data_IF_336705491545
#
_entry.id   IF_336705491545
#
_cell.length_a   1.000
_cell.length_b   1.000
_cell.length_c   1.000
_cell.angle_alpha   90.00
_cell.angle_beta   90.00
_cell.angle_gamma   90.00
#
_symmetry.space_group_name_H-M   'P 1'
#
loop_
_entity.id
_entity.type
_entity.pdbx_description
1 polymer ?
#
# COMPACT_ATOMS: atom_id res chain seq x y z
N UNK A 1 8.27 -9.91 -14.40
CA UNK A 1 8.64 -10.84 -13.80
C UNK A 1 8.69 -12.46 -13.60
N UNK A 2 7.58 -12.88 -13.21
CA UNK A 2 7.22 -14.38 -13.36
C UNK A 2 7.77 -14.83 -15.17
N UNK A 3 7.37 -14.14 -15.88
CA UNK A 3 7.95 -14.66 -16.97
C UNK A 3 9.28 -14.22 -17.92
N UNK A 4 10.06 -13.84 -16.49
CA UNK A 4 11.75 -13.13 -17.20
C UNK A 4 12.03 -12.33 -17.97
N UNK A 5 10.72 -11.34 -18.53
CA UNK A 5 10.76 -10.23 -19.24
C UNK A 5 11.45 -9.00 -18.14
N UNK A 6 11.87 -8.93 -16.76
CA UNK A 6 11.93 -8.15 -15.73
C UNK A 6 12.48 -9.34 -14.79
N UNK A 7 13.95 -9.02 -14.74
CA UNK A 7 14.90 -10.11 -13.87
C UNK A 7 14.16 -9.69 -12.28
N UNK A 8 13.84 -8.26 -11.83
CA UNK A 8 12.94 -7.60 -10.84
C UNK A 8 12.58 -6.75 -10.67
N UNK A 9 11.22 -6.35 -10.14
CA UNK A 9 10.35 -5.08 -9.75
C UNK A 9 10.15 -4.93 -8.17
N UNK A 10 9.88 -3.77 -7.50
CA UNK A 10 9.07 -3.27 -6.68
C UNK A 10 7.84 -2.90 -6.83
N UNK A 11 6.61 -4.13 -5.87
CA UNK A 11 5.75 -4.13 -6.15
C UNK A 11 4.41 -4.27 -5.04
N UNK A 12 3.65 -3.56 -4.88
CA UNK A 12 2.80 -3.63 -3.37
C UNK A 12 1.98 -4.98 -3.79
N UNK A 13 2.12 -5.72 -2.38
CA UNK A 13 1.89 -6.90 -2.15
C UNK A 13 0.22 -7.03 -2.34
N UNK A 14 -0.54 -6.03 -2.50
CA UNK A 14 -1.79 -6.31 -3.01
C UNK A 14 -2.02 -6.15 -4.30
N UNK A 15 -0.77 -5.74 -5.26
CA UNK A 15 -1.38 -6.09 -6.45
C UNK A 15 -1.10 -7.75 -6.69
N UNK A 16 0.15 -8.47 -5.65
CA UNK A 16 0.36 -9.97 -5.91
C UNK A 16 -0.67 -10.85 -5.58
N UNK A 17 -0.98 -10.33 -4.73
CA UNK A 17 -2.75 -11.37 -3.67
C UNK A 17 -3.11 -11.98 -4.70
N UNK A 18 -3.79 -11.71 -5.98
CA UNK A 18 -3.97 -12.36 -6.90
C UNK A 18 -3.51 -13.67 -7.54
N UNK A 19 -1.99 -13.18 -7.31
CA UNK A 19 -1.06 -14.49 -8.06
C UNK A 19 -0.70 -15.32 -6.67
N UNK A 20 -0.46 -14.58 -5.32
CA UNK A 20 -0.15 -15.20 -4.41
C UNK A 20 -1.26 -14.94 -3.11
N UNK A 21 -2.37 -15.39 -3.08
CA UNK A 21 -3.27 -15.49 -2.28
C UNK A 21 -3.39 -15.01 -0.88
N UNK A 22 -2.05 -15.70 -0.47
CA UNK A 22 -1.49 -15.83 0.69
C UNK A 22 -1.10 -14.51 1.36
N UNK A 23 -0.76 -13.43 0.09
CA UNK A 23 -0.12 -12.26 0.96
C UNK A 23 -1.33 -11.17 0.84
N UNK A 24 -2.90 -11.44 0.80
CA UNK A 24 -4.12 -10.68 0.91
C UNK A 24 -3.88 -10.91 2.77
N UNK A 25 -3.25 -11.58 3.46
CA UNK A 25 -3.08 -11.54 4.51
C UNK A 25 -3.07 -10.14 5.39
N UNK A 26 -1.70 -9.24 4.63
CA UNK A 26 -1.40 -8.04 4.72
C UNK A 26 -2.42 -7.21 4.91
N UNK A 27 -3.23 -7.34 3.56
CA UNK A 27 -4.48 -6.11 3.43
C UNK A 27 -5.53 -6.62 4.56
N UNK A 28 -5.59 -6.83 5.25
CA UNK A 28 -6.80 -7.21 6.63
C UNK A 28 -6.97 -6.01 7.37
N UNK A 29 -7.97 -4.78 7.29
CA UNK A 29 -8.12 -4.07 8.09
C UNK A 29 -7.73 -3.43 9.45
N UNK A 30 -7.08 -2.85 10.25
CA UNK A 30 -6.63 -2.77 11.42
C UNK A 30 -6.12 -3.46 12.02
N UNK A 31 -5.32 -4.71 10.83
CA UNK A 31 -4.34 -5.39 11.37
C UNK A 31 -3.21 -5.31 12.50
N UNK A 32 -2.23 -3.93 11.97
CA UNK A 32 -1.54 -3.63 12.28
C UNK A 32 -1.41 -2.38 13.04
N UNK A 33 -1.68 -2.57 14.93
CA UNK A 33 -1.92 -1.17 15.45
C UNK A 33 -0.65 -0.18 14.99
N UNK A 34 0.99 -0.77 14.88
CA UNK A 34 1.69 0.17 14.77
C UNK A 34 2.59 -0.42 13.54
N UNK A 35 3.56 0.21 12.86
CA UNK A 35 4.88 0.20 12.21
C UNK A 35 5.52 -0.90 12.37
N UNK A 36 5.97 -1.51 13.69
CA UNK A 36 6.80 -1.61 14.69
C UNK A 36 6.38 -3.77 14.63
N UNK A 37 4.74 -3.58 14.83
CA UNK A 37 4.42 -5.02 14.49
C UNK A 37 3.88 -5.63 13.22
N UNK A 38 3.75 -4.75 12.52
CA UNK A 38 3.54 -4.86 10.68
C UNK A 38 4.99 -5.25 10.45
N UNK A 39 6.02 -5.02 10.91
CA UNK A 39 7.49 -5.16 10.30
C UNK A 39 7.67 -6.94 11.37
N UNK A 40 7.57 -6.60 12.27
CA UNK A 40 7.61 -7.92 13.43
C UNK A 40 6.82 -9.47 12.17
N UNK A 41 6.22 -9.04 12.04
CA UNK A 41 5.25 -10.42 11.27
C UNK A 41 5.91 -10.02 9.75
N UNK A 42 6.55 -9.27 9.31
CA UNK A 42 6.86 -9.51 7.70
C UNK A 42 8.26 -10.21 7.50
N UNK A 43 8.82 -9.86 8.52
CA UNK A 43 10.19 -10.52 9.40
C UNK A 43 10.18 -12.01 9.95
N UNK A 44 8.93 -11.97 10.41
CA UNK A 44 8.43 -13.61 11.57
C UNK A 44 8.18 -14.46 10.66
N UNK A 45 7.98 -15.27 11.59
CA UNK A 45 7.56 -16.66 10.84
C UNK A 45 6.22 -16.05 9.51
N UNK A 46 5.29 -15.33 9.88
CA UNK A 46 4.44 -15.13 8.58
C UNK A 46 5.37 -15.01 7.11
N UNK A 47 5.66 -13.64 7.44
CA UNK A 47 6.93 -12.94 6.29
C UNK A 47 7.47 -14.99 6.04
N UNK A 48 7.94 -15.63 6.50
CA UNK A 48 8.92 -16.90 6.22
C UNK A 48 7.69 -17.43 5.47
N UNK A 49 6.64 -17.46 5.48
CA UNK A 49 5.40 -18.42 5.16
C UNK A 49 5.25 -18.26 3.25
N UNK A 50 4.92 -16.74 3.88
CA UNK A 50 4.62 -15.45 2.62
C UNK A 50 5.72 -16.22 1.74
N UNK A 51 7.11 -15.71 2.13
CA UNK A 51 8.36 -16.06 1.07
C UNK A 51 8.23 -17.93 0.10
N UNK A 52 7.87 -18.60 1.40
CA UNK A 52 7.93 -19.79 0.36
C UNK A 52 6.60 -19.69 -0.72
N UNK A 53 5.32 -19.05 -0.26
CA UNK A 53 4.24 -19.52 -1.08
C UNK A 53 4.75 -18.48 -2.49
N UNK A 54 5.40 -17.68 -2.44
CA UNK A 54 5.75 -16.48 -3.43
C UNK A 54 7.20 -17.52 -3.94
N UNK A 55 7.41 -18.12 -3.33
CA UNK A 55 8.20 -18.82 -4.26
C UNK A 55 7.91 -20.34 -4.95
N UNK A 56 6.97 -20.48 -4.33
CA UNK A 56 5.83 -21.64 -5.46
C UNK A 56 5.36 -21.35 -6.61
N UNK A 57 5.37 -19.78 -6.54
CA UNK A 57 5.03 -18.95 -7.38
C UNK A 57 5.55 -18.24 -8.66
N UNK A 58 6.98 -19.21 -8.69
CA UNK A 58 8.14 -18.28 -9.85
C UNK A 58 8.46 -16.79 -8.91
N UNK A 59 8.33 -16.44 -7.89
CA UNK A 59 8.83 -15.46 -7.31
C UNK A 59 9.99 -15.69 -6.17
N UNK A 60 10.81 -15.18 -6.52
CA UNK A 60 11.76 -14.84 -5.04
C UNK A 60 12.30 -13.26 -4.37
N UNK A 61 10.82 -13.16 -3.21
CA UNK A 61 10.60 -12.20 -2.25
C UNK A 61 12.10 -11.82 -1.63
N UNK A 62 12.86 -10.29 -2.37
CA UNK A 62 14.32 -10.09 -1.42
C UNK A 62 14.19 -9.56 -0.02
N UNK A 63 12.66 -8.25 -0.13
CA UNK A 63 13.16 -8.14 1.11
C UNK A 63 11.50 -6.76 0.86
N UNK A 64 10.58 -6.64 2.03
CA UNK A 64 9.58 -5.62 2.27
C UNK A 64 9.73 -4.68 2.46
N UNK A 65 9.08 -3.42 2.39
CA UNK A 65 9.23 -1.80 2.79
C UNK A 65 7.82 -1.36 2.56
N UNK A 66 7.96 -0.75 3.49
CA UNK A 66 6.70 -0.19 4.16
C UNK A 66 5.90 1.17 2.68
N UNK A 67 4.54 1.19 2.80
CA UNK A 67 4.34 1.93 1.60
C UNK A 67 3.55 2.96 2.58
N UNK A 68 3.43 2.21 4.14
CA UNK A 68 2.63 3.43 5.07
C UNK A 68 1.00 2.83 5.16
N UNK A 69 0.67 3.33 6.17
CA UNK A 69 -1.20 3.49 6.55
C UNK A 69 -1.77 4.10 5.00
N UNK A 70 -2.52 3.73 4.88
CA UNK A 70 -3.27 4.02 3.73
C UNK A 70 -4.45 5.07 4.11
N UNK A 71 -4.51 6.11 3.41
CA UNK A 71 -5.54 7.32 3.89
C UNK A 71 -6.78 7.46 2.73
N UNK A 72 -8.02 7.97 3.05
CA UNK A 72 -8.80 8.38 1.95
C UNK A 72 -8.77 9.26 1.42
N UNK A 73 -8.94 10.15 0.23
CA UNK A 73 -9.31 11.25 -0.38
C UNK A 73 -10.99 10.92 -1.52
N UNK A 74 -11.58 12.03 -1.55
CA UNK A 74 -13.01 12.24 -2.41
C UNK A 74 -13.26 13.94 -2.71
N UNK A 75 -13.75 13.83 -3.54
CA UNK A 75 -14.22 15.03 -3.84
C UNK A 75 -15.73 15.03 -3.69
N UNK A 76 -16.40 14.75 -2.76
CA UNK A 76 -18.02 14.88 -2.70
C UNK A 76 -18.16 14.98 -1.12
N UNK A 77 -17.64 14.56 -0.40
CA UNK A 77 -18.08 15.03 1.07
C UNK A 77 -16.71 14.73 1.73
N UNK A 78 -16.73 15.63 3.02
CA UNK A 78 -15.83 15.21 4.64
C UNK A 78 -16.67 13.39 4.69
N UNK A 79 -16.18 12.87 4.77
CA UNK A 79 -16.14 11.22 5.66
C UNK A 79 -15.98 11.71 7.11
N UNK A 80 -16.93 11.78 7.76
CA UNK A 80 -17.04 11.65 9.33
C UNK A 80 -17.46 10.28 10.19
N UNK A 81 -18.34 9.68 9.07
CA UNK A 81 -18.94 8.19 9.45
C UNK A 81 -18.96 7.44 8.26
N UNK A 82 -19.26 6.07 8.87
CA UNK A 82 -19.53 5.10 7.63
C UNK A 82 -20.26 5.30 6.73
N UNK A 83 -21.28 5.93 6.69
CA UNK A 83 -22.47 6.13 6.31
C UNK A 83 -22.23 7.91 4.61
N UNK A 84 -21.11 8.20 5.12
CA UNK A 84 -20.61 8.92 4.04
C UNK A 84 -19.62 8.19 3.31
N UNK A 85 -19.54 7.50 3.16
CA UNK A 85 -18.92 6.05 2.63
C UNK A 85 -19.75 5.71 1.27
N UNK A 86 -20.77 5.41 1.07
CA UNK A 86 -22.23 5.13 1.05
C UNK A 86 -21.75 5.76 -0.59
N UNK A 87 -22.29 5.01 -1.53
CA UNK A 87 -22.47 4.67 -3.04
C UNK A 87 -20.90 5.75 -3.47
N UNK A 88 -20.36 6.37 -2.37
CA UNK A 88 -19.09 6.68 -3.39
C UNK A 88 -17.93 6.04 -4.57
N UNK A 89 -17.74 6.19 -5.36
CA UNK A 89 -16.93 5.33 -6.52
C UNK A 89 -15.68 5.70 -5.94
N UNK A 90 -14.77 4.88 -5.11
CA UNK A 90 -13.53 4.80 -4.41
C UNK A 90 -12.58 3.73 -5.24
N UNK A 91 -11.60 4.36 -5.71
CA UNK A 91 -10.81 3.54 -6.27
C UNK A 91 -9.82 2.81 -5.58
N UNK A 92 -9.61 1.05 -5.89
CA UNK A 92 -8.99 0.75 -4.62
C UNK A 92 -7.85 -0.17 -5.57
N UNK A 93 -6.62 -1.00 -5.15
CA UNK A 93 -5.78 -1.70 -5.58
C UNK A 93 -6.40 -3.02 -5.93
N UNK A 94 -5.80 -3.53 -6.99
CA UNK A 94 -7.15 -4.56 -7.37
C UNK A 94 -6.41 -6.11 -5.91
N UNK A 95 -6.86 -5.92 -4.79
CA UNK A 95 -7.26 -6.79 -3.67
C UNK A 95 -8.36 -6.83 -3.15
N UNK A 96 -8.39 -8.53 -3.10
CA UNK A 96 -9.97 -9.06 -2.99
C UNK A 96 -10.47 -8.75 -1.20
N UNK A 97 -9.70 -8.59 -0.72
CA UNK A 97 -10.03 -7.93 1.02
C UNK A 97 -10.47 -6.53 1.13
N UNK A 98 -9.39 -5.61 0.12
CA UNK A 98 -10.05 -3.73 -0.45
C UNK A 98 -11.22 -3.78 -0.57
N UNK A 99 -11.19 -4.73 -2.12
CA UNK A 99 -12.74 -4.65 -2.27
C UNK A 99 -13.59 -4.95 -1.76
N UNK A 100 -14.16 -5.78 -0.74
CA UNK A 100 -14.61 -6.88 0.12
C UNK A 100 -14.88 -5.52 1.22
N UNK A 101 -13.78 -4.88 1.75
CA UNK A 101 -13.81 -4.19 3.48
C UNK A 101 -14.92 -2.93 2.45
N UNK A 102 -14.28 -1.80 1.40
CA UNK A 102 -14.92 -0.94 0.89
C UNK A 102 -16.30 -1.24 0.39
N UNK A 103 -16.71 -2.48 0.08
CA UNK A 103 -18.29 -2.98 -0.63
C UNK A 103 -19.02 -3.25 1.45
N UNK A 104 -18.21 -3.94 2.15
CA UNK A 104 -19.21 -3.71 3.50
C UNK A 104 -19.26 -2.19 3.94
N UNK A 105 -18.29 -1.35 4.21
CA UNK A 105 -18.94 -0.13 4.02
C UNK A 105 -19.81 0.68 3.44
N UNK A 106 -20.36 0.26 2.40
CA UNK A 106 -21.53 0.91 1.84
C UNK A 106 -20.76 1.37 0.76
N UNK A 107 -19.52 1.79 0.12
CA UNK A 107 -18.99 2.49 -1.24
C UNK A 107 -19.04 1.14 -2.17
N UNK A 108 -18.69 1.91 -3.47
CA UNK A 108 -18.78 1.30 -5.00
C UNK A 108 -17.03 1.11 -5.05
N UNK A 109 -16.45 0.53 -4.64
CA UNK A 109 -15.30 0.31 -4.90
C UNK A 109 -15.01 -0.45 -6.50
N UNK A 110 -14.01 0.23 -7.07
CA UNK A 110 -13.37 0.11 -8.77
C UNK A 110 -11.47 0.20 -8.57
N UNK A 111 -11.46 -1.29 -9.28
CA UNK A 111 -9.92 -0.93 -9.27
C UNK A 111 -9.69 -0.63 -10.79
N UNK A 112 -8.20 0.08 -10.62
CA UNK A 112 -7.57 0.75 -11.76
C UNK A 112 -6.58 0.72 -11.52
N UNK A 113 -5.57 0.72 -12.60
CA UNK A 113 -4.20 0.84 -12.67
C UNK A 113 -4.04 2.58 -11.89
N UNK A 114 -2.66 2.79 -10.67
CA UNK A 114 -2.49 3.76 -10.54
C UNK A 114 -1.90 5.15 -11.59
N UNK A 115 -1.62 4.64 -12.72
CA UNK A 115 -1.60 5.40 -13.87
C UNK A 115 -2.78 6.44 -14.45
N UNK A 116 -3.69 5.69 -14.31
CA UNK A 116 -5.16 6.46 -14.78
C UNK A 116 -5.81 6.95 -13.61
N UNK A 117 -5.67 6.54 -12.65
CA UNK A 117 -6.35 7.21 -11.40
C UNK A 117 -6.44 8.87 -11.26
N UNK A 118 -5.23 9.72 -11.61
CA UNK A 118 -5.47 10.93 -11.50
C UNK A 118 -5.80 11.44 -12.35
N UNK A 119 -6.11 11.17 -13.74
CA UNK A 119 -7.36 11.14 -14.76
C UNK A 119 -8.49 11.72 -14.92
N UNK A 120 -9.43 9.83 -13.82
CA UNK A 120 -10.15 9.72 -13.29
C UNK A 120 -10.41 10.62 -12.48
N UNK A 121 -9.93 11.25 -11.43
CA UNK A 121 -9.60 11.66 -10.23
C UNK A 121 -10.62 13.39 -10.90
N UNK A 122 -10.03 13.81 -12.21
CA UNK A 122 -9.90 15.13 -12.35
C UNK A 122 -10.75 14.81 -13.00
N UNK A 123 -11.51 14.09 -13.99
CA UNK A 123 -12.99 13.90 -15.03
C UNK A 123 -13.70 13.44 -14.24
N UNK A 124 -13.76 13.01 -12.71
CA UNK A 124 -14.74 12.89 -11.94
C UNK A 124 -15.57 11.69 -12.10
N UNK A 125 -14.39 10.80 -12.88
CA UNK A 125 -15.11 9.16 -13.22
C UNK A 125 -14.83 8.41 -12.26
N UNK A 126 -14.03 8.61 -10.87
CA UNK A 126 -13.72 8.67 -9.49
C UNK A 126 -14.34 9.58 -8.61
N UNK A 127 -14.90 9.06 -7.57
CA UNK A 127 -15.71 9.98 -6.45
C UNK A 127 -14.02 10.31 -5.62
N UNK A 128 -13.07 8.92 -5.25
CA UNK A 128 -12.26 9.37 -4.96
C UNK A 128 -10.97 7.93 -4.67
N UNK A 129 -10.00 8.24 -3.97
CA UNK A 129 -8.89 7.11 -4.13
C UNK A 129 -8.48 6.58 -2.38
N UNK A 130 -8.21 5.91 -1.89
CA UNK A 130 -7.10 5.55 -0.92
C UNK A 130 -5.31 4.86 -1.52
N UNK A 131 -4.76 5.94 -0.32
CA UNK A 131 -3.46 5.52 -0.33
C UNK A 131 -2.39 5.86 0.36
N UNK A 132 -1.01 5.50 0.76
CA UNK A 132 -0.76 6.33 1.65
C UNK A 132 -0.06 8.33 1.47
N UNK A 133 0.24 8.84 2.25
CA UNK A 133 0.27 10.20 2.08
C UNK A 133 1.46 10.05 1.04
N UNK A 134 2.16 9.78 1.01
CA UNK A 134 3.43 10.14 -0.15
C UNK A 134 3.02 9.84 -1.25
N UNK A 135 2.20 8.77 -1.23
CA UNK A 135 1.63 8.56 -2.76
C UNK A 135 0.31 9.33 -2.85
N UNK A 136 0.10 10.06 -2.21
CA UNK A 136 -1.32 10.98 -2.63
C UNK A 136 -0.22 12.36 -3.03
N UNK A 137 0.83 12.39 -2.54
CA UNK A 137 1.17 13.64 -2.56
C UNK A 137 2.39 13.70 -3.99
N UNK A 138 2.79 12.25 -4.36
CA UNK A 138 4.00 11.99 -5.53
C UNK A 138 2.84 12.08 -6.45
N UNK A 139 1.88 11.44 -6.72
CA UNK A 139 0.62 11.69 -7.63
C UNK A 139 -0.21 12.61 -7.80
N UNK A 140 0.19 13.62 -7.05
CA UNK A 140 -0.09 14.68 -7.34
C UNK A 140 -1.92 14.99 -7.04
N UNK A 141 -2.25 13.88 -6.35
CA UNK A 141 -3.96 14.12 -5.91
C UNK A 141 -4.72 14.78 -5.19
N UNK A 142 -3.56 15.39 -4.36
CA UNK A 142 -4.25 16.47 -3.49
C UNK A 142 -4.33 17.59 -4.91
N UNK A 143 -4.11 17.75 -5.53
CA UNK A 143 -5.12 18.41 -6.88
C UNK A 143 -6.03 18.36 -7.17
N UNK A 144 -6.40 17.19 -7.77
CA UNK A 144 -8.04 16.86 -7.92
C UNK A 144 -8.68 16.38 -6.90
N UNK A 145 -8.39 16.38 -5.59
CA UNK A 145 -9.15 15.98 -4.63
C UNK A 145 -9.66 16.91 -3.49
N UNK A 146 -10.40 17.09 -2.37
CA UNK A 146 -11.11 18.45 -2.00
C UNK A 146 -11.14 17.60 -0.45
N UNK A 147 -11.19 16.45 -0.12
CA UNK A 147 -11.58 15.94 1.18
C UNK A 147 -10.53 14.89 1.44
N UNK A 148 -9.89 14.96 2.45
CA UNK A 148 -8.85 13.85 3.27
C UNK A 148 -9.15 13.83 4.03
N UNK A 149 -9.24 12.49 4.36
CA UNK A 149 -9.55 11.99 5.77
C UNK A 149 -8.63 10.36 6.28
N UNK A 150 -8.00 10.92 7.65
CA UNK A 150 -6.99 9.59 8.22
C UNK A 150 -7.61 9.01 8.54
N UNK A 151 -8.16 7.67 7.84
CA UNK A 151 -8.26 6.67 8.39
C UNK A 151 -7.74 5.55 8.84
N UNK A 152 -6.42 5.39 8.06
CA UNK A 152 -5.28 4.38 8.60
C UNK A 152 -5.59 3.08 8.62
N UNK A 153 -6.55 2.92 7.39
CA UNK A 153 -8.07 1.41 7.50
C UNK A 153 -6.72 0.35 7.09
N UNK A 154 -6.06 1.03 6.27
CA UNK A 154 -4.56 -0.79 5.79
C UNK A 154 -3.50 0.27 6.05
N UNK A 155 -2.83 -1.07 6.35
CA UNK A 155 -1.29 -0.57 6.08
C UNK A 155 -0.60 -1.34 4.97
N UNK A 156 0.16 -0.50 3.83
CA UNK A 156 0.51 -1.23 2.98
C UNK A 156 1.92 -1.37 3.05
N UNK A 157 2.36 -2.59 2.30
CA UNK A 157 3.72 -2.91 1.86
C UNK A 157 3.98 -3.36 0.62
N UNK A 158 5.40 -2.52 0.26
CA UNK A 158 6.08 -2.98 -1.19
C UNK A 158 6.79 -4.14 -0.62
N UNK A 159 6.78 -5.01 -2.12
CA UNK A 159 8.06 -5.71 -1.81
C UNK A 159 8.97 -6.31 -2.98
N UNK A 160 10.11 -6.52 -2.86
CA UNK A 160 11.01 -6.18 -3.97
C UNK A 160 10.96 -7.62 -4.38
N UNK A 161 10.32 -8.18 -5.35
CA UNK A 161 10.25 -9.52 -6.49
C UNK A 161 11.60 -9.94 -7.37
N UNK A 162 12.20 -10.72 -7.06
CA UNK A 162 13.11 -10.94 -8.44
C UNK A 162 12.13 -12.80 -8.92
N UNK A 163 12.43 -12.92 -10.42
CA UNK A 163 12.02 -14.04 -11.22
C UNK A 163 13.05 -15.29 -10.45
N UNK A 164 12.47 -15.93 -10.09
CA UNK A 164 12.91 -17.08 -9.16
C UNK A 164 14.15 -18.11 -10.35
N UNK A 165 13.74 -18.02 -11.51
CA UNK A 165 14.64 -19.12 -12.48
C UNK A 165 16.13 -18.42 -13.02
N UNK A 166 15.86 -16.93 -13.14
CA UNK A 166 17.06 -15.57 -13.23
C UNK A 166 17.46 -15.56 -11.96
N UNK A 167 17.18 -15.44 -11.02
CA UNK A 167 17.71 -15.40 -9.21
C UNK A 167 18.67 -16.53 -9.40
N UNK A 168 17.78 -17.79 -9.15
CA UNK A 168 18.94 -18.88 -9.12
C UNK A 168 19.50 -19.33 -9.83
N UNK A 169 19.54 -19.11 -10.78
CA UNK A 169 20.55 -19.04 -11.77
C UNK A 169 21.89 -18.28 -11.63
N UNK A 170 21.97 -16.97 -11.09
CA UNK A 170 22.98 -16.49 -10.44
C UNK A 170 23.91 -17.34 -9.24
N UNK A 171 25.20 -17.24 -9.76
CA UNK A 171 26.48 -17.70 -8.18
C UNK A 171 25.76 -17.16 -6.95
N UNK A 172 25.61 -18.14 -6.49
CA UNK A 172 25.53 -17.57 -4.79
C UNK A 172 26.14 -16.67 -4.38
N UNK A 173 27.32 -16.26 -4.48
CA UNK A 173 28.17 -14.74 -4.07
C UNK A 173 26.68 -13.76 -4.51
N UNK A 174 26.51 -13.78 -5.89
CA UNK A 174 25.36 -12.68 -6.48
C UNK A 174 24.18 -12.44 -5.93
N UNK A 175 23.46 -13.81 -5.54
CA UNK A 175 22.23 -14.18 -4.78
C UNK A 175 22.57 -13.09 -3.33
N UNK A 176 23.55 -13.81 -2.32
CA UNK A 176 24.10 -13.29 -1.08
C UNK A 176 24.00 -11.72 -1.13
N UNK A 177 25.08 -11.09 -2.17
CA UNK A 177 25.05 -9.57 -2.09
C UNK A 177 23.75 -8.97 -2.11
N UNK A 178 23.00 -9.19 -3.15
CA UNK A 178 21.29 -8.59 -3.48
C UNK A 178 20.42 -8.88 -2.66
N UNK A 179 21.09 -10.46 -1.61
CA UNK A 179 19.58 -9.98 -0.64
C UNK A 179 20.55 -9.54 0.60
N UNK A 180 21.45 -9.01 0.61
CA UNK A 180 22.03 -8.28 2.06
C UNK A 180 21.79 -6.95 1.32
N UNK A 181 22.18 -6.56 0.23
CA UNK A 181 21.76 -5.05 -0.28
C UNK A 181 20.01 -4.39 -0.02
N UNK A 182 19.28 -5.60 -0.49
CA UNK A 182 17.51 -5.32 -0.17
C UNK A 182 17.38 -5.13 1.30
N UNK A 183 17.93 -6.45 2.32
CA UNK A 183 17.60 -6.10 4.04
C UNK A 183 18.22 -4.82 4.67
N UNK A 184 19.41 -4.74 3.98
CA UNK A 184 19.95 -3.39 4.30
C UNK A 184 18.67 -2.07 3.88
N UNK A 185 18.75 -1.90 2.68
CA UNK A 185 17.61 -1.06 1.98
C UNK A 185 16.32 -0.77 3.02
N UNK A 186 15.65 -1.97 3.25
CA UNK A 186 14.68 -2.13 3.56
C UNK A 186 15.00 -1.65 5.58
N UNK A 187 16.05 -2.27 5.90
CA UNK A 187 15.93 -1.22 7.45
C UNK A 187 16.56 0.17 7.23
N UNK A 188 17.16 0.91 5.93
CA UNK A 188 17.22 1.94 6.06
C UNK A 188 15.84 2.78 5.76
N UNK A 189 15.14 2.35 5.20
CA UNK A 189 14.01 2.89 4.73
C UNK A 189 13.06 3.08 6.19
N UNK A 190 12.92 1.74 7.10
CA UNK A 190 12.12 1.96 8.24
C UNK A 190 12.72 2.87 8.95
N UNK A 191 14.23 3.73 9.23
CA UNK A 191 14.84 4.10 9.47
C UNK A 191 14.25 5.59 9.36
N UNK A 192 14.46 6.09 8.16
CA UNK A 192 13.70 6.91 7.83
C UNK A 192 12.44 7.57 7.77
N UNK A 193 11.73 6.93 7.77
CA UNK A 193 10.14 7.29 7.67
C UNK A 193 10.12 6.77 9.51
N UNK A 194 10.79 6.18 10.42
CA UNK A 194 10.42 6.61 11.46
C UNK A 194 10.54 8.04 11.97
N UNK A 195 11.63 8.84 11.21
CA UNK A 195 12.29 9.63 11.54
C UNK A 195 11.29 10.87 10.83
N UNK A 196 10.03 10.78 10.30
CA UNK A 196 9.16 11.41 9.89
C UNK A 196 8.09 11.15 9.85
N UNK A 197 7.75 10.24 11.21
CA UNK A 197 6.78 10.13 11.71
C UNK A 197 6.83 10.69 13.40
N UNK A 198 7.83 11.22 13.48
CA UNK A 198 8.00 12.18 14.69
C UNK A 198 8.37 13.22 15.05
N UNK A 199 8.06 14.16 13.76
CA UNK A 199 8.11 15.23 13.21
C UNK A 199 6.17 15.69 12.59
N UNK A 200 5.47 14.86 12.47
CA UNK A 200 4.12 15.25 12.07
C UNK A 200 3.57 16.29 12.39
N UNK A 201 3.70 16.93 13.79
CA UNK A 201 3.08 18.37 14.24
C UNK A 201 3.55 19.19 13.67
N UNK A 202 4.49 19.49 12.48
CA UNK A 202 4.17 20.77 11.69
C UNK A 202 3.37 21.24 10.59
N UNK A 203 2.65 22.60 10.82
CA UNK A 203 1.81 23.58 10.23
C UNK A 203 1.64 23.09 8.81
N UNK A 204 0.51 22.43 8.51
CA UNK A 204 0.36 22.65 6.64
C UNK A 204 0.11 24.08 6.30
N UNK A 205 1.34 24.57 5.60
CA UNK A 205 1.24 25.94 4.93
C UNK A 205 1.38 25.47 2.96
N UNK A 206 -0.09 25.18 2.55
CA UNK A 206 0.00 25.01 1.24
C UNK A 206 -0.89 25.23 0.38
N UNK A 207 -1.99 25.80 0.14
CA UNK A 207 -3.22 25.40 -1.32
C UNK A 207 -4.43 24.09 -0.46
N UNK A 208 -5.09 24.82 0.20
CA UNK A 208 -6.97 24.93 0.02
C UNK A 208 -7.08 23.49 0.23
N UNK A 209 -6.59 22.53 1.20
CA UNK A 209 -7.03 21.33 1.25
C UNK A 209 -8.20 21.58 2.93
N UNK A 210 -9.24 21.35 2.96
CA UNK A 210 -9.72 21.85 4.30
C UNK A 210 -9.81 20.19 5.27
N UNK A 211 -8.78 20.53 5.87
CA UNK A 211 -8.58 19.00 6.70
C UNK A 211 -9.87 19.11 7.84
N UNK A 212 -10.90 18.68 7.82
CA UNK A 212 -11.78 17.73 8.87
C UNK A 212 -10.95 16.51 9.49
N UNK A 213 -10.14 16.92 10.19
CA UNK A 213 -9.13 15.92 10.95
C UNK A 213 -9.60 15.62 12.12
N UNK A 214 -10.94 15.18 12.59
CA UNK A 214 -11.14 14.03 13.95
C UNK A 214 -11.00 12.42 13.88
N UNK A 215 -10.40 12.07 14.09
CA UNK A 215 -9.92 10.28 14.35
C UNK A 215 -11.44 10.00 14.36
N UNK A 216 -12.28 9.51 13.05
CA UNK A 216 -13.46 8.85 13.59
C UNK A 216 -12.89 7.12 14.38
N UNK A 217 -13.14 7.26 15.42
CA UNK A 217 -12.66 5.77 16.06
C UNK A 217 -13.67 4.86 15.32
N UNK A 218 -13.48 3.85 14.46
CA UNK A 218 -14.51 2.77 13.99
C UNK A 218 -14.10 2.13 15.22
N UNK A 219 -14.98 1.57 15.99
CA UNK A 219 -14.86 0.62 16.52
C UNK A 219 -15.61 -0.80 16.16
#
# INVERSE_FOLDING_TARGET
>A
VRNGSLFMTWISTAYLSRTIPELSVLSIPFLFPDRRVAFNVVDGQVGSLLRDRSASKGFVPLGFMELGPRQLTNNQRPIRSISDLKGLKIRLQPDEIHMATFQALGASPVTMDIKEVYGALQTGTLDGQENPFAVIRDRNFQKVQKYLTNTSHFFDFIVLVANKQGFEALKREHQKIISNATSNAGIATTTAAAAHDDGADAPANHGSMTTSARRATIR
#
